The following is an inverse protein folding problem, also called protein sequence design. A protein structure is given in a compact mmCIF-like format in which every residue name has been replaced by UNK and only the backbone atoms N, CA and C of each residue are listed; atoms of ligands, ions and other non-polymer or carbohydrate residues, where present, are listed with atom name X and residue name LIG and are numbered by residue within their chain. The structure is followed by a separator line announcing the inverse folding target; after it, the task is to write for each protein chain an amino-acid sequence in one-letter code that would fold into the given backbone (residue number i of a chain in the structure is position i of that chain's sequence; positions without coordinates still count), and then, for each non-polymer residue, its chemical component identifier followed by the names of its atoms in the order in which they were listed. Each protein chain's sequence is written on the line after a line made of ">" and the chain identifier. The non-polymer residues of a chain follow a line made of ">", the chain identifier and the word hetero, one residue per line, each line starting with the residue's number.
data_IF_025270423594
#
_entry.id   IF_025270423594
#
_cell.length_a   1.000
_cell.length_b   1.000
_cell.length_c   1.000
_cell.angle_alpha   90.00
_cell.angle_beta   90.00
_cell.angle_gamma   90.00
#
_symmetry.space_group_name_H-M   'P 1'
#
loop_
_entity.id
_entity.type
_entity.pdbx_description
1 polymer ?
#
# COMPACT_ATOMS: atom_id res chain seq x y z
N UNK A 1 -0.60 -7.33 -2.58
CA UNK A 1 -0.46 -8.12 -1.66
C UNK A 1 -0.98 -8.62 -0.24
N UNK A 2 -0.64 -9.69 0.40
CA UNK A 2 -1.30 -10.19 1.59
C UNK A 2 -0.49 -10.53 2.54
N UNK A 3 -0.79 -10.25 3.72
CA UNK A 3 0.07 -10.22 4.76
C UNK A 3 -0.77 -11.05 6.00
N UNK A 4 -0.44 -12.44 6.02
CA UNK A 4 -1.03 -13.17 7.06
C UNK A 4 -0.28 -12.61 8.19
N UNK A 5 -1.04 -12.51 9.58
CA UNK A 5 -0.49 -11.71 11.24
C UNK A 5 -1.70 -11.91 11.73
N UNK A 6 -1.00 -12.52 13.24
CA UNK A 6 -2.46 -12.67 14.03
C UNK A 6 -2.84 -11.03 14.29
N UNK A 7 -2.04 -10.27 14.13
CA UNK A 7 -2.34 -8.80 14.50
C UNK A 7 -2.85 -7.89 13.05
N UNK A 8 -3.44 -7.99 12.32
CA UNK A 8 -4.07 -7.29 11.02
C UNK A 8 -4.53 -5.69 11.43
N UNK A 9 -4.97 -5.60 12.37
CA UNK A 9 -5.38 -4.07 12.81
C UNK A 9 -4.31 -3.32 13.02
N UNK A 10 -3.32 -3.77 13.77
CA UNK A 10 -2.03 -3.24 14.21
C UNK A 10 -1.08 -2.88 12.79
N UNK A 11 -1.31 -3.91 12.22
CA UNK A 11 -0.28 -3.50 11.18
C UNK A 11 -1.25 -2.41 10.18
N UNK A 12 -2.59 -3.04 9.84
CA UNK A 12 -2.98 -1.53 9.72
C UNK A 12 -2.97 0.01 10.12
N UNK A 13 -3.13 0.14 11.43
CA UNK A 13 -2.98 1.26 12.09
C UNK A 13 -1.78 1.71 11.98
N UNK A 14 -0.29 0.85 11.39
CA UNK A 14 1.20 1.02 11.35
C UNK A 14 1.20 1.76 9.64
N UNK A 15 0.39 1.28 9.04
CA UNK A 15 -0.11 1.54 7.85
C UNK A 15 -0.20 3.14 7.78
N UNK A 16 -1.85 3.27 8.51
CA UNK A 16 -2.17 4.95 8.47
C UNK A 16 -1.20 5.63 9.38
N UNK A 17 -0.54 5.24 10.04
CA UNK A 17 0.20 6.22 11.03
C UNK A 17 1.45 6.69 10.01
N UNK A 18 1.70 6.04 9.04
CA UNK A 18 2.65 6.64 7.45
C UNK A 18 2.12 7.39 6.55
N UNK A 19 0.71 7.70 6.76
CA UNK A 19 -0.14 8.13 5.56
C UNK A 19 -0.63 9.88 5.65
N UNK A 20 0.26 10.92 4.71
CA UNK A 20 -0.14 11.89 5.12
C UNK A 20 -1.20 12.55 3.79
N UNK A 21 -1.74 13.59 4.31
CA UNK A 21 -2.69 14.42 2.92
C UNK A 21 -2.03 14.40 1.72
N UNK A 22 -2.63 14.78 0.97
CA UNK A 22 -1.73 14.88 -0.42
C UNK A 22 -1.36 16.27 -0.97
N UNK A 23 -2.85 16.92 -0.04
CA UNK A 23 -2.76 18.13 -0.50
C UNK A 23 -1.75 19.31 0.50
N UNK A 24 -1.48 18.62 1.52
CA UNK A 24 -0.52 18.44 3.15
C UNK A 24 0.29 17.62 3.47
N UNK A 25 1.51 17.36 2.59
CA UNK A 25 2.53 16.25 3.12
C UNK A 25 2.70 16.47 4.51
N UNK A 26 2.77 15.96 5.49
CA UNK A 26 3.79 16.17 6.56
C UNK A 26 5.05 15.68 6.28
N UNK A 27 6.18 15.91 7.41
CA UNK A 27 7.69 15.68 6.85
C UNK A 27 7.58 13.92 7.23
N UNK A 28 8.39 12.90 6.50
CA UNK A 28 7.89 11.73 6.64
C UNK A 28 7.18 10.84 5.83
N UNK A 29 6.22 11.41 5.49
CA UNK A 29 4.72 10.88 4.90
C UNK A 29 5.88 9.74 3.93
N UNK A 30 5.30 8.16 4.27
CA UNK A 30 5.30 7.51 3.29
C UNK A 30 4.43 7.38 2.23
N UNK A 31 3.16 7.22 2.34
CA UNK A 31 1.84 7.42 1.62
C UNK A 31 1.25 8.38 1.57
N UNK A 32 0.12 9.05 0.92
CA UNK A 32 -0.50 10.23 0.97
C UNK A 32 -1.99 9.75 0.27
N UNK A 33 -2.76 10.14 1.17
CA UNK A 33 -4.50 10.05 0.60
C UNK A 33 -4.65 11.41 0.32
N UNK A 34 -5.81 11.28 -0.94
CA UNK A 34 -6.75 11.87 -1.10
C UNK A 34 -7.75 12.72 -0.47
N UNK A 35 -8.39 13.80 -0.24
CA UNK A 35 -9.63 14.16 0.50
C UNK A 35 -10.88 13.03 0.43
N UNK A 36 -11.07 12.61 0.93
CA UNK A 36 -12.78 11.46 0.91
C UNK A 36 -11.96 10.42 0.45
N UNK A 37 -10.83 10.12 0.43
CA UNK A 37 -10.94 8.28 -0.33
C UNK A 37 -10.00 7.31 0.18
N UNK A 38 -10.42 6.57 0.14
CA UNK A 38 -9.84 5.12 0.77
C UNK A 38 -8.84 4.28 -0.13
N UNK A 39 -7.94 5.55 -1.25
CA UNK A 39 -6.82 5.34 -2.12
C UNK A 39 -5.94 5.99 -1.27
N UNK A 40 -4.92 4.99 -1.21
CA UNK A 40 -3.48 5.91 -1.37
C UNK A 40 -2.65 5.67 -2.21
N UNK A 41 -1.66 6.78 -2.47
CA UNK A 41 -0.49 6.73 -3.74
C UNK A 41 0.89 6.79 -2.79
N UNK A 42 2.37 6.54 -3.45
CA UNK A 42 3.57 6.78 -3.02
C UNK A 42 3.48 8.00 -2.60
N UNK A 43 4.01 8.35 -1.50
CA UNK A 43 4.44 9.76 -1.19
C UNK A 43 6.12 10.67 -1.52
N UNK A 44 6.76 9.41 -1.93
CA UNK A 44 8.05 10.06 -3.10
C UNK A 44 7.31 10.82 -4.49
N UNK A 45 7.66 11.63 -5.22
CA UNK A 45 7.37 12.25 -6.55
C UNK A 45 7.49 11.22 -7.41
N UNK A 46 8.41 10.67 -7.74
CA UNK A 46 9.21 9.53 -9.08
C UNK A 46 7.81 8.47 -8.85
N UNK A 47 7.03 7.91 -7.61
CA UNK A 47 6.01 6.99 -7.90
C UNK A 47 4.47 7.28 -7.61
N UNK A 48 3.87 8.32 -6.79
CA UNK A 48 2.97 9.64 -6.90
C UNK A 48 2.50 8.98 -7.71
N UNK A 49 1.32 8.66 -7.95
CA UNK A 49 -0.04 8.32 -9.01
C UNK A 49 0.28 7.38 -9.88
N UNK A 50 1.40 6.78 -10.02
CA UNK A 50 1.38 6.01 -10.65
C UNK A 50 0.75 4.68 -10.52
N UNK A 51 -0.02 4.40 -9.06
CA UNK A 51 -1.00 3.29 -9.01
C UNK A 51 -1.56 4.08 -7.43
N UNK A 52 -2.27 2.82 -7.13
CA UNK A 52 -3.22 3.22 -5.93
C UNK A 52 -3.31 2.52 -5.24
N UNK A 53 -2.78 2.04 -4.02
CA UNK A 53 -3.22 1.40 -3.05
C UNK A 53 -4.86 1.34 -2.08
N UNK A 54 -5.17 0.10 -1.59
CA UNK A 54 -6.53 0.32 -1.14
C UNK A 54 -6.39 -1.56 0.17
N UNK A 55 -6.12 -1.19 1.32
CA UNK A 55 -5.75 -1.87 1.98
C UNK A 55 -7.21 -2.24 3.35
N UNK A 56 -7.08 -3.06 3.12
CA UNK A 56 -8.40 -3.81 3.93
C UNK A 56 -8.16 -5.19 4.78
N UNK A 57 -8.97 -5.20 5.81
CA UNK A 57 -8.64 -6.49 6.73
C UNK A 57 -9.84 -7.35 6.00
N UNK A 58 -9.56 -8.66 6.02
CA UNK A 58 -10.23 -9.86 5.55
C UNK A 58 -10.10 -11.19 6.02
N UNK A 59 -10.81 -11.71 7.02
CA UNK A 59 -10.72 -12.88 7.33
C UNK A 59 -9.73 -13.44 8.13
N UNK A 60 -9.14 -12.49 9.01
CA UNK A 60 -8.15 -12.46 9.64
C UNK A 60 -6.98 -11.97 9.29
N UNK A 61 -6.64 -11.58 8.02
CA UNK A 61 -5.66 -11.27 7.16
C UNK A 61 -5.71 -9.76 6.56
N UNK A 62 -4.55 -8.72 6.81
CA UNK A 62 -4.19 -7.51 5.81
C UNK A 62 -3.89 -7.93 4.56
N UNK A 63 -4.98 -7.16 3.54
CA UNK A 63 -4.75 -7.41 2.23
C UNK A 63 -4.50 -5.53 1.47
N UNK A 64 -3.30 -5.80 0.95
CA UNK A 64 -2.86 -4.15 0.40
C UNK A 64 -3.13 -4.34 -1.39
N UNK A 65 -4.34 -3.72 -1.71
CA UNK A 65 -4.44 -4.33 -2.95
C UNK A 65 -3.78 -3.01 -4.05
N UNK A 66 -2.98 -3.39 -4.75
CA UNK A 66 -2.35 -2.12 -6.02
C UNK A 66 -3.31 -2.04 -7.03
N UNK A 67 -4.29 -0.62 -7.00
CA UNK A 67 -4.99 -0.53 -8.02
C UNK A 67 -4.51 0.31 -8.73
N UNK A 68 -4.83 0.24 -10.25
CA UNK A 68 -4.05 0.95 -11.24
C UNK A 68 -5.39 2.12 -11.80
N UNK A 69 -4.72 3.11 -11.72
CA UNK A 69 -5.05 4.09 -12.10
C UNK A 69 -6.40 4.06 -14.25
N UNK A 70 -6.95 4.96 -13.31
CA UNK A 70 -8.61 4.75 -14.37
C UNK A 70 -8.13 4.51 -16.20
N UNK A 71 -7.49 5.46 -16.21
CA UNK A 71 -6.84 5.76 -17.64
C UNK A 71 -4.69 5.37 -18.33
N UNK A 72 -4.49 4.47 -17.22
CA UNK A 72 -3.23 3.56 -17.49
C UNK A 72 -3.24 2.46 -17.28
N UNK A 73 -2.41 1.55 -17.44
CA UNK A 73 -1.47 0.22 -16.88
C UNK A 73 -0.73 0.66 -16.14
N UNK A 74 -0.22 -0.31 -14.64
CA UNK A 74 0.75 -0.15 -13.70
C UNK A 74 2.14 -0.48 -14.52
N UNK A 75 3.25 0.04 -14.50
CA UNK A 75 4.45 -0.43 -15.23
C UNK A 75 4.84 -1.11 -14.06
N UNK A 76 5.66 -2.26 -14.47
CA UNK A 76 6.53 -3.51 -13.38
C UNK A 76 7.55 -2.80 -13.14
N UNK A 77 8.12 -1.19 -12.79
CA UNK A 77 8.91 -0.61 -11.98
C UNK A 77 7.94 0.59 -11.03
N UNK A 78 6.64 0.63 -11.45
CA UNK A 78 5.72 1.58 -10.13
C UNK A 78 5.27 0.11 -9.48
N UNK A 79 5.07 -1.15 -9.94
CA UNK A 79 4.35 -2.22 -9.10
C UNK A 79 5.06 -2.46 -8.01
N UNK A 80 6.64 -2.85 -8.75
CA UNK A 80 7.60 -3.13 -7.87
C UNK A 80 8.12 -2.45 -6.82
N UNK A 81 8.22 -0.73 -6.73
CA UNK A 81 7.90 0.17 -6.14
C UNK A 81 6.83 0.34 -4.94
N UNK A 82 5.57 0.50 -5.31
CA UNK A 82 4.55 0.22 -4.08
C UNK A 82 4.76 -1.14 -3.05
N UNK A 83 5.10 -2.25 -3.61
CA UNK A 83 5.43 -3.10 -3.20
C UNK A 83 6.43 -3.25 -1.92
N UNK A 84 7.60 -2.50 -2.72
CA UNK A 84 8.68 -2.50 -1.53
C UNK A 84 8.55 -1.18 -0.78
N UNK A 85 7.83 -0.44 -0.87
CA UNK A 85 7.56 0.82 0.22
C UNK A 85 6.36 0.45 1.33
N UNK A 86 5.42 -0.88 0.85
CA UNK A 86 4.68 -1.44 1.67
C UNK A 86 5.24 -2.38 2.42
N UNK A 87 6.74 -2.98 2.45
CA UNK A 87 7.05 -3.68 3.06
C UNK A 87 7.84 -3.09 3.59
N UNK A 88 8.40 -2.22 3.24
CA UNK A 88 9.11 -1.39 4.13
C UNK A 88 8.62 -0.22 5.65
N UNK A 89 7.36 -0.33 4.84
CA UNK A 89 5.98 0.28 6.02
C UNK A 89 6.07 -0.40 7.36
N UNK A 90 5.73 -1.62 7.06
CA UNK A 90 5.70 -3.07 7.58
C UNK A 90 6.87 -3.47 8.74
N UNK A 91 7.85 -2.92 8.33
CA UNK A 91 9.12 -3.89 8.90
C UNK A 91 9.45 -2.54 9.88
N UNK A 92 9.50 -0.97 9.16
CA UNK A 92 9.66 -0.04 10.10
C UNK A 92 8.66 -0.29 11.28
N UNK A 93 7.77 -0.65 11.15
CA UNK A 93 6.51 -0.79 12.83
C UNK A 93 6.59 -1.44 13.49
N UNK A 94 7.45 -2.38 12.71
CA UNK A 94 8.23 -3.76 13.79
C UNK A 94 7.54 -4.63 13.81
N UNK A 95 6.56 -4.61 13.11
CA UNK A 95 6.06 -5.87 12.13
C UNK A 95 6.74 -7.04 11.73
N UNK A 96 7.58 -7.50 12.07
CA UNK A 96 9.24 -7.65 11.11
C UNK A 96 9.29 -9.66 11.54
N UNK A 97 8.32 -10.26 12.21
CA UNK A 97 7.95 -11.31 12.91
C UNK A 97 7.45 -11.71 11.31
N UNK A 98 7.42 -13.13 11.61
CA UNK A 98 7.64 -13.66 9.71
C UNK A 98 6.54 -13.67 9.19
N UNK A 99 6.32 -12.12 8.33
CA UNK A 99 5.12 -12.14 7.80
C UNK A 99 4.90 -12.99 6.60
N UNK A 100 4.58 -13.77 6.54
CA UNK A 100 3.99 -14.91 5.66
C UNK A 100 3.41 -13.68 4.22
N UNK A 101 4.23 -12.80 3.29
CA UNK A 101 3.47 -12.12 2.42
C UNK A 101 3.38 -12.56 1.35
N UNK A 102 2.31 -13.04 0.67
CA UNK A 102 2.19 -13.34 -0.54
C UNK A 102 1.78 -12.31 -1.58
N UNK A 103 3.20 -11.75 -2.57
CA UNK A 103 3.18 -10.82 -3.63
C UNK A 103 1.97 -11.35 -4.66
N UNK A 104 1.14 -10.67 -5.21
CA UNK A 104 0.89 -10.88 -6.48
C UNK A 104 1.38 -10.41 -7.80
N UNK A 105 0.97 -11.23 -8.73
CA UNK A 105 1.48 -11.15 -9.98
C UNK A 105 1.61 -10.16 -11.00
N UNK A 106 -0.19 -9.73 -11.02
CA UNK A 106 -0.91 -8.93 -11.97
C UNK A 106 -0.39 -7.48 -11.97
N UNK A 107 0.63 -7.01 -12.47
CA UNK A 107 1.67 -5.44 -12.43
C UNK A 107 0.53 -5.18 -13.00
N UNK A 108 0.13 -5.23 -14.59
CA UNK A 108 -0.67 -4.73 -15.82
C UNK A 108 -1.80 -3.98 -15.56
N UNK A 109 -2.64 -4.82 -14.69
CA UNK A 109 -3.81 -4.60 -14.51
C UNK A 109 -4.24 -3.97 -12.96
N UNK A 110 -3.35 -4.30 -12.26
CA UNK A 110 -3.60 -4.17 -10.41
C UNK A 110 -3.75 -5.08 -9.84
N UNK A 111 -4.13 -5.40 -8.83
CA UNK A 111 -5.25 -6.37 -7.74
C UNK A 111 -6.13 -6.15 -7.98
N UNK A 112 -7.09 -6.48 -8.87
CA UNK A 112 -8.26 -7.13 -9.59
C UNK A 112 -9.25 -7.17 -7.97
N UNK A 113 -10.31 -6.60 -8.01
CA UNK A 113 -10.70 -6.62 -6.42
C UNK A 113 -11.31 -8.00 -6.17
N UNK A 114 -10.80 -9.10 -5.89
CA UNK A 114 -11.08 -10.06 -4.80
C UNK A 114 -11.53 -10.01 -3.88
#
# INVERSE_FOLDING_TARGET
>A
MYVNTAEPEKALRAFNASVGNIDQPHDGARWLRPKNSDYFTHADPEWAYKSWVLPSVRQGSLMFNIIRPEDRYVSVKAYAAYHAELVGTLMDAGLAAPLDIKMSSRCADGDLNA
#
